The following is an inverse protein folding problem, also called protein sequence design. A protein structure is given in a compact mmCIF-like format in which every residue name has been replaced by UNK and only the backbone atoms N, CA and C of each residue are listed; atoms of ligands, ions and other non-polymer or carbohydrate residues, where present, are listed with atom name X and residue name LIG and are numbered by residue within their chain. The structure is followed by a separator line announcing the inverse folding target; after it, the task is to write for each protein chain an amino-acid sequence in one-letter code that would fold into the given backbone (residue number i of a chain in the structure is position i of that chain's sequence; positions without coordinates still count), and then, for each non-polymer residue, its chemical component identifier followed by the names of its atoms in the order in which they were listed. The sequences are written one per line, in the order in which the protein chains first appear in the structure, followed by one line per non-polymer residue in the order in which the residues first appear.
data_IF_283722803477
#
_entry.id   IF_283722803477
#
_cell.length_a   1.000
_cell.length_b   1.000
_cell.length_c   1.000
_cell.angle_alpha   90.00
_cell.angle_beta   90.00
_cell.angle_gamma   90.00
#
_symmetry.space_group_name_H-M   'P 1'
#
loop_
_entity.id
_entity.type
_entity.pdbx_description
1 polymer ?
#
# COMPACT_ATOMS: atom_id res chain seq x y z
N UNK A 1 -16.38 0.60 -18.09
CA UNK A 1 -15.06 0.75 -16.99
C UNK A 1 -15.39 -0.27 -15.77
N UNK A 2 -14.56 -0.67 -15.24
CA UNK A 2 -14.72 -1.79 -14.21
C UNK A 2 -13.29 -1.64 -13.17
N UNK A 3 -14.51 -2.14 -12.16
CA UNK A 3 -14.01 -1.80 -10.67
C UNK A 3 -13.32 -2.95 -9.93
N UNK A 4 -12.78 -3.75 -10.18
CA UNK A 4 -12.57 -4.74 -9.04
C UNK A 4 -10.99 -4.66 -7.97
N UNK A 5 -11.74 -4.91 -6.94
CA UNK A 5 -11.03 -4.76 -5.63
C UNK A 5 -10.54 -6.06 -5.03
N UNK A 6 -9.24 -6.16 -5.02
CA UNK A 6 -8.77 -6.90 -4.55
C UNK A 6 -8.54 -6.75 -2.92
N UNK A 7 -8.38 -8.78 -2.81
CA UNK A 7 -8.18 -8.56 -1.42
C UNK A 7 -7.12 -9.91 -0.84
N UNK A 8 -6.46 -9.84 0.57
CA UNK A 8 -5.47 -10.79 0.75
C UNK A 8 -6.02 -11.81 1.30
N UNK A 9 -7.26 -11.77 2.19
CA UNK A 9 -8.02 -12.58 3.21
C UNK A 9 -9.74 -12.31 2.97
N UNK A 10 -10.05 -11.20 3.22
CA UNK A 10 -11.51 -10.73 3.36
C UNK A 10 -12.13 -9.49 3.05
N UNK A 11 -13.16 -9.26 2.40
CA UNK A 11 -13.77 -8.26 1.72
C UNK A 11 -14.94 -7.95 2.09
N UNK A 12 -15.36 -7.18 3.57
CA UNK A 12 -16.62 -6.72 4.46
C UNK A 12 -17.09 -5.23 3.68
N UNK A 13 -18.55 -5.28 2.53
CA UNK A 13 -19.21 -4.21 2.01
C UNK A 13 -20.14 -3.90 3.35
N UNK A 14 -20.00 -2.83 3.80
CA UNK A 14 -21.24 -2.76 4.85
C UNK A 14 -21.69 -1.55 4.75
N UNK A 15 -23.34 -1.32 4.86
CA UNK A 15 -23.67 -0.12 4.73
C UNK A 15 -24.88 -0.32 5.69
N UNK A 16 -25.06 0.61 6.85
CA UNK A 16 -26.53 0.72 7.57
C UNK A 16 -26.68 -0.45 8.14
N UNK A 17 -26.12 -0.97 8.86
CA UNK A 17 -26.57 -2.29 9.82
C UNK A 17 -26.18 -4.41 8.98
N UNK A 18 -26.42 -3.72 7.25
CA UNK A 18 -26.21 -4.97 6.40
C UNK A 18 -25.00 -5.20 5.95
N UNK A 19 -24.17 -5.92 5.42
CA UNK A 19 -22.93 -6.50 5.00
C UNK A 19 -23.01 -7.61 4.32
N UNK A 20 -22.24 -7.56 3.22
CA UNK A 20 -21.49 -8.53 2.17
C UNK A 20 -20.16 -8.75 2.62
N UNK A 21 -19.99 -10.39 3.06
CA UNK A 21 -18.47 -10.57 3.41
C UNK A 21 -18.04 -11.55 1.89
N UNK A 22 -16.61 -11.79 1.78
CA UNK A 22 -16.62 -12.38 0.73
C UNK A 22 -14.95 -13.02 1.06
N UNK A 23 -14.90 -14.06 1.41
CA UNK A 23 -13.35 -14.86 2.15
C UNK A 23 -13.36 -15.97 1.42
N UNK A 24 -12.30 -16.95 1.28
CA UNK A 24 -11.67 -18.37 0.93
C UNK A 24 -12.95 -19.38 1.17
N UNK A 25 -14.03 -19.02 2.26
CA UNK A 25 -14.96 -20.35 2.34
C UNK A 25 -15.95 -19.59 1.69
N UNK A 26 -16.13 -18.29 1.13
CA UNK A 26 -17.42 -18.47 0.21
C UNK A 26 -18.07 -17.02 0.58
N UNK A 27 -19.23 -16.63 0.35
CA UNK A 27 -19.94 -15.18 0.18
C UNK A 27 -20.90 -15.35 1.22
N UNK A 28 -20.92 -14.42 2.08
CA UNK A 28 -21.86 -14.23 3.66
C UNK A 28 -22.77 -12.81 3.22
N UNK A 29 -23.96 -13.43 3.15
CA UNK A 29 -24.93 -11.96 3.00
C UNK A 29 -25.68 -11.81 4.39
N UNK A 30 -25.79 -10.63 5.09
CA UNK A 30 -26.66 -10.63 6.43
C UNK A 30 -27.02 -9.05 6.07
N UNK A 31 -28.55 -8.69 5.98
CA UNK A 31 -29.57 -7.52 6.08
C UNK A 31 -30.70 -8.18 6.63
N UNK A 32 -31.83 -6.83 6.43
CA UNK A 32 -33.10 -6.98 7.15
C UNK A 32 -33.89 -7.34 5.58
N UNK A 33 -33.44 -6.73 4.49
CA UNK A 33 -33.79 -8.06 3.79
C UNK A 33 -32.65 -8.10 2.24
N UNK A 34 -32.67 -9.69 1.59
CA UNK A 34 -31.40 -9.86 0.61
C UNK A 34 -32.03 -10.17 -0.48
N UNK A 35 -31.95 -9.69 -1.81
CA UNK A 35 -32.72 -9.55 -2.82
C UNK A 35 -31.45 -10.57 -3.42
N UNK A 36 -31.84 -11.11 -4.05
CA UNK A 36 -30.83 -12.63 -4.65
C UNK A 36 -31.82 -12.97 -6.17
N UNK A 37 -31.31 -13.05 -6.93
CA UNK A 37 -31.85 -12.24 -8.68
C UNK A 37 -32.85 -12.14 -8.90
N UNK A 38 -33.33 -10.81 -8.25
CA UNK A 38 -34.33 -9.96 -8.36
C UNK A 38 -34.48 -8.63 -9.46
N UNK A 39 -33.61 -9.11 -10.72
CA UNK A 39 -33.02 -8.11 -11.79
C UNK A 39 -32.97 -7.18 -10.71
N UNK A 40 -32.26 -5.73 -12.09
CA UNK A 40 -31.74 -4.87 -11.85
C UNK A 40 -30.57 -4.34 -13.20
N UNK A 41 -30.91 -2.73 -13.49
CA UNK A 41 -29.75 -3.01 -14.15
C UNK A 41 -28.65 -2.03 -13.56
N UNK A 42 -27.21 -2.61 -13.94
CA UNK A 42 -25.86 -2.53 -13.12
C UNK A 42 -26.10 -0.94 -13.64
N UNK A 43 -26.05 -0.15 -11.94
CA UNK A 43 -25.98 1.42 -11.67
C UNK A 43 -24.64 2.21 -12.60
N UNK A 44 -24.61 3.06 -12.87
CA UNK A 44 -23.15 3.67 -13.48
C UNK A 44 -22.12 4.20 -11.83
N UNK A 45 -21.20 3.51 -11.99
CA UNK A 45 -20.36 3.67 -10.92
C UNK A 45 -19.12 4.78 -11.15
N UNK A 46 -18.86 5.64 -10.23
CA UNK A 46 -18.03 7.08 -10.72
C UNK A 46 -16.81 6.30 -10.69
N UNK A 47 -15.77 6.81 -11.33
CA UNK A 47 -14.09 6.03 -10.73
C UNK A 47 -13.82 6.95 -9.54
N UNK A 48 -12.93 6.40 -8.79
CA UNK A 48 -12.39 7.11 -7.88
C UNK A 48 -11.83 7.57 -8.72
N UNK A 49 -11.05 9.12 -7.82
CA UNK A 49 -10.03 9.90 -7.66
C UNK A 49 -9.05 10.29 -6.74
N UNK A 50 -8.28 9.26 -6.14
CA UNK A 50 -7.08 9.26 -5.33
C UNK A 50 -6.05 10.43 -5.54
N UNK A 51 -6.38 10.53 -4.45
CA UNK A 51 -4.76 11.95 -4.38
C UNK A 51 -3.50 11.38 -4.19
N UNK A 52 -2.69 11.60 -5.03
CA UNK A 52 -1.19 10.85 -4.86
C UNK A 52 -0.49 11.08 -3.73
N UNK A 53 0.35 9.80 -3.22
CA UNK A 53 0.73 9.79 -1.85
C UNK A 53 1.78 10.85 -1.60
N UNK A 54 2.49 11.10 -0.67
CA UNK A 54 3.43 12.16 -0.08
C UNK A 54 4.84 11.54 -0.56
N UNK A 55 5.65 12.60 -0.73
CA UNK A 55 6.82 11.58 -1.39
C UNK A 55 7.49 11.33 0.06
N UNK A 56 8.80 10.21 0.16
CA UNK A 56 9.05 9.97 1.79
C UNK A 56 9.99 10.80 1.90
N UNK A 57 10.71 11.34 3.15
CA UNK A 57 11.98 11.87 3.73
C UNK A 57 12.75 10.93 3.82
N UNK A 58 13.88 12.09 2.84
CA UNK A 58 15.33 11.55 2.72
C UNK A 58 16.08 11.41 4.53
N UNK A 59 16.54 10.43 4.41
CA UNK A 59 17.54 10.29 5.95
C UNK A 59 19.00 10.66 5.58
N UNK A 60 19.48 11.50 6.19
CA UNK A 60 21.32 11.73 5.79
C UNK A 60 21.76 10.72 6.83
N UNK A 61 22.27 9.72 6.35
CA UNK A 61 23.48 8.77 7.07
C UNK A 61 24.68 9.73 7.88
N UNK A 62 24.51 9.96 8.76
CA UNK A 62 25.98 10.39 9.08
C UNK A 62 27.06 9.56 9.23
N UNK A 63 28.01 9.99 8.48
CA UNK A 63 29.30 8.75 8.27
C UNK A 63 30.65 8.85 9.26
N UNK A 64 30.69 7.93 10.21
CA UNK A 64 31.53 7.70 10.98
C UNK A 64 32.93 8.40 10.41
N UNK A 65 33.20 9.28 11.22
CA UNK A 65 35.04 9.76 11.28
C UNK A 65 35.84 9.15 10.85
N UNK A 66 36.93 9.00 9.93
CA UNK A 66 37.88 8.34 10.05
C UNK A 66 39.42 8.64 10.50
N UNK A 67 39.93 8.55 11.34
CA UNK A 67 42.18 9.34 12.51
C UNK A 67 42.80 9.29 11.15
N UNK A 68 43.20 10.37 11.21
CA UNK A 68 43.88 10.78 10.88
C UNK A 68 45.83 9.26 10.59
N UNK A 69 46.33 9.21 9.25
CA UNK A 69 47.32 7.95 9.49
C UNK A 69 48.77 9.14 9.21
N UNK A 70 48.89 9.99 9.69
CA UNK A 70 50.33 11.22 9.76
C UNK A 70 51.45 9.99 9.53
N UNK A 71 52.32 10.35 8.23
CA UNK A 71 53.46 10.26 8.08
C UNK A 71 54.25 8.73 7.96
N UNK A 72 54.46 8.02 6.99
CA UNK A 72 56.13 8.11 6.95
C UNK A 72 56.36 8.23 4.55
N UNK A 73 57.35 8.85 4.31
CA UNK A 73 57.71 9.21 3.18
C UNK A 73 58.58 10.12 2.77
N UNK A 74 59.83 10.38 3.11
CA UNK A 74 60.71 11.00 1.98
C UNK A 74 62.12 9.94 2.11
N UNK A 75 62.60 9.46 1.24
CA UNK A 75 64.51 9.01 1.43
C UNK A 75 64.83 10.49 0.81
N UNK A 76 66.06 10.54 1.72
CA UNK A 76 66.78 11.70 0.86
C UNK A 76 67.80 10.72 0.22
N UNK A 77 68.24 11.82 -0.77
CA UNK A 77 69.21 10.65 -1.98
C UNK A 77 70.06 11.16 -1.89
N UNK A 78 71.36 10.49 -2.25
CA UNK A 78 72.76 10.36 -1.80
C UNK A 78 73.81 11.88 -2.16
N UNK A 79 74.50 11.98 -1.27
CA UNK A 79 76.39 12.53 -2.43
C UNK A 79 76.50 11.68 -2.16
#
# INVERSE_FOLDING_TARGET
MTLVPEAGVQRPLKLGGNFIGISPVGVATQGMMVRINSGGAAGSGSRSSPTSPQSPQQVNPTKPTVTDDSKSGQKSARS
#
